data_IF_898835638203
#
_entry.id   IF_898835638203
#
_cell.length_a   1.000
_cell.length_b   1.000
_cell.length_c   1.000
_cell.angle_alpha   90.00
_cell.angle_beta   90.00
_cell.angle_gamma   90.00
#
_symmetry.space_group_name_H-M   'P 1'
#
loop_
_entity.id
_entity.type
_entity.pdbx_description
1 polymer ?
#
# COMPACT_ATOMS: atom_id res chain seq x y z
N UNK A 1 -16.29 -8.59 -14.55
CA UNK A 1 -17.28 -7.66 -14.47
C UNK A 1 -16.47 -6.37 -13.31
N UNK A 2 -17.03 -5.74 -13.30
CA UNK A 2 -16.45 -4.16 -12.24
C UNK A 2 -16.05 -4.76 -10.83
N UNK A 3 -16.89 -5.93 -10.37
CA UNK A 3 -16.74 -6.78 -9.21
C UNK A 3 -15.53 -7.34 -9.38
N UNK A 4 -15.11 -8.43 -10.65
CA UNK A 4 -13.87 -8.81 -10.34
C UNK A 4 -12.42 -7.93 -10.17
N UNK A 5 -12.43 -6.60 -10.74
CA UNK A 5 -11.31 -5.90 -10.92
C UNK A 5 -11.33 -5.20 -9.44
N UNK A 6 -12.38 -4.89 -8.90
CA UNK A 6 -12.82 -4.42 -7.56
C UNK A 6 -12.08 -4.80 -6.38
N UNK A 7 -12.69 -6.56 -6.48
CA UNK A 7 -11.90 -7.52 -5.72
C UNK A 7 -10.38 -7.81 -5.82
N UNK A 8 -9.97 -7.87 -7.56
CA UNK A 8 -8.33 -7.72 -7.32
C UNK A 8 -7.85 -6.84 -6.92
N UNK A 9 -7.72 -5.55 -7.24
CA UNK A 9 -7.81 -4.18 -6.36
C UNK A 9 -7.42 -4.22 -4.86
N UNK A 10 -8.61 -5.06 -4.26
CA UNK A 10 -9.00 -4.85 -2.87
C UNK A 10 -7.89 -6.09 -2.19
N UNK A 11 -7.41 -7.22 -2.81
CA UNK A 11 -6.43 -8.57 -2.85
C UNK A 11 -5.47 -7.35 -2.28
N UNK A 12 -4.70 -6.83 -3.13
CA UNK A 12 -3.55 -5.88 -3.50
C UNK A 12 -3.34 -4.80 -2.42
N UNK A 13 -4.49 -4.34 -1.88
CA UNK A 13 -4.95 -3.14 -1.00
C UNK A 13 -4.89 -3.98 0.55
N UNK A 14 -5.26 -5.22 0.47
CA UNK A 14 -5.34 -5.74 1.47
C UNK A 14 -3.82 -6.48 1.85
N UNK A 15 -2.92 -6.80 1.14
CA UNK A 15 -1.95 -7.71 1.45
C UNK A 15 -0.91 -6.78 1.77
N UNK A 16 -0.69 -5.05 0.77
CA UNK A 16 0.35 -4.59 1.47
C UNK A 16 0.80 -3.83 2.77
N UNK A 17 -0.63 -3.34 4.10
CA UNK A 17 -0.37 -2.81 5.38
C UNK A 17 0.05 -4.57 5.83
N UNK A 18 -0.36 -5.89 5.55
CA UNK A 18 0.65 -7.49 5.93
C UNK A 18 2.10 -6.95 5.75
N UNK A 19 2.87 -6.95 4.75
CA UNK A 19 3.71 -6.43 4.65
C UNK A 19 4.27 -5.67 5.34
N UNK A 20 3.77 -4.51 6.45
CA UNK A 20 4.43 -3.29 6.70
C UNK A 20 4.19 -3.80 8.03
N UNK A 21 3.17 -4.81 8.52
CA UNK A 21 3.17 -5.67 9.86
C UNK A 21 4.42 -6.52 10.16
N UNK A 22 4.88 -6.84 9.08
CA UNK A 22 6.17 -8.22 9.28
C UNK A 22 7.56 -7.20 9.96
N UNK A 23 7.57 -5.68 9.50
CA UNK A 23 8.48 -5.02 10.20
C UNK A 23 8.10 -4.56 11.72
N UNK A 24 7.23 -4.89 12.26
CA UNK A 24 6.39 -4.21 13.35
C UNK A 24 5.86 -5.46 14.06
N UNK A 25 6.12 -6.79 13.87
CA UNK A 25 5.71 -7.68 15.10
C UNK A 25 6.41 -7.79 16.07
N UNK A 26 5.63 -8.08 17.44
CA UNK A 26 5.85 -7.90 18.88
C UNK A 26 6.47 -6.60 19.02
N UNK A 27 6.14 -5.40 18.79
CA UNK A 27 6.29 -4.40 19.26
C UNK A 27 5.54 -2.75 18.89
N UNK A 28 4.90 -3.28 18.22
CA UNK A 28 3.61 -2.76 18.13
C UNK A 28 2.38 -2.40 18.41
N UNK A 29 1.72 -1.53 19.30
CA UNK A 29 0.59 -1.53 19.73
C UNK A 29 -0.83 -1.95 19.29
N UNK A 30 -1.85 -2.94 19.46
CA UNK A 30 -2.58 -3.30 18.35
C UNK A 30 -3.66 -1.85 18.09
N UNK A 31 -3.95 -0.69 19.30
CA UNK A 31 -4.73 0.38 18.65
C UNK A 31 -4.14 1.19 17.90
N UNK A 32 -2.93 1.64 18.07
CA UNK A 32 -2.05 1.87 16.97
C UNK A 32 -1.86 1.63 15.84
N UNK A 33 -2.39 -0.10 15.39
CA UNK A 33 -2.04 -0.49 14.39
C UNK A 33 -3.14 0.02 13.82
N UNK A 34 -4.58 -0.56 14.15
CA UNK A 34 -5.88 0.09 13.90
C UNK A 34 -6.07 0.94 13.13
N UNK A 35 -5.39 2.09 13.44
CA UNK A 35 -5.70 3.65 13.61
C UNK A 35 -4.09 3.85 12.07
N UNK A 36 -3.25 3.16 12.52
CA UNK A 36 -2.22 3.31 10.86
C UNK A 36 -2.91 2.68 9.82
N UNK A 37 -3.47 1.56 10.02
CA UNK A 37 -3.94 0.49 8.43
C UNK A 37 -4.99 1.93 7.58
N UNK A 38 -5.58 2.70 8.29
CA UNK A 38 -6.61 3.00 7.51
C UNK A 38 -5.96 4.34 6.92
N UNK A 39 -5.77 5.03 7.59
CA UNK A 39 -4.64 6.37 7.70
C UNK A 39 -3.95 6.30 6.45
N UNK A 40 -3.23 4.68 6.55
CA UNK A 40 -1.74 4.88 5.40
C UNK A 40 -2.21 4.23 4.35
N UNK A 41 -3.71 3.71 4.15
CA UNK A 41 -4.29 3.81 3.00
C UNK A 41 -4.69 4.49 1.98
N UNK A 42 -5.47 5.57 2.94
CA UNK A 42 -5.97 6.65 2.14
C UNK A 42 -4.66 7.73 1.85
N UNK A 43 -3.81 7.89 2.61
CA UNK A 43 -2.80 9.00 2.43
C UNK A 43 -1.53 8.16 1.41
N UNK A 44 -1.23 6.93 1.40
CA UNK A 44 -0.17 6.48 0.94
C UNK A 44 -0.46 5.62 -0.05
N UNK A 45 -0.94 4.16 0.34
CA UNK A 45 -1.77 3.72 -0.63
C UNK A 45 -2.79 3.57 -1.78
N UNK A 46 -3.59 4.71 -1.19
CA UNK A 46 -4.53 4.95 -2.63
C UNK A 46 -3.93 5.94 -3.12
N UNK A 47 -2.99 7.05 -2.83
CA UNK A 47 -2.06 8.30 -3.61
C UNK A 47 -1.43 7.49 -4.57
N UNK A 48 -0.45 6.39 -4.26
CA UNK A 48 0.35 5.40 -5.23
C UNK A 48 -0.43 4.98 -5.83
N UNK A 49 -1.61 4.26 -5.77
CA UNK A 49 -2.55 2.81 -6.39
C UNK A 49 -2.85 3.91 -7.53
N UNK A 50 -3.56 5.32 -7.25
CA UNK A 50 -4.17 6.16 -8.50
C UNK A 50 -2.84 6.43 -9.55
N UNK A 51 -2.04 6.78 -9.13
CA UNK A 51 -1.12 7.77 -9.30
C UNK A 51 -0.58 7.16 -10.61
N UNK A 52 -0.15 5.72 -10.61
CA UNK A 52 0.36 4.42 -11.86
C UNK A 52 -0.69 3.46 -12.32
N UNK A 53 -1.77 3.65 -11.43
CA UNK A 53 -2.49 2.91 -12.32
C UNK A 53 -4.36 3.12 -12.58
N UNK A 54 -4.48 4.25 -11.86
CA UNK A 54 -5.70 4.87 -11.45
C UNK A 54 -5.66 6.24 -13.08
N UNK A 55 -4.68 6.13 -13.71
CA UNK A 55 -4.82 7.38 -14.64
C UNK A 55 -4.03 8.49 -13.98
N UNK A 56 -3.82 8.34 -12.79
CA UNK A 56 -2.99 9.66 -12.43
C UNK A 56 -1.63 9.92 -13.20
N UNK A 57 -1.15 10.88 -12.11
CA UNK A 57 0.18 11.62 -12.73
C UNK A 57 1.47 10.48 -13.55
N UNK A 58 2.16 9.59 -12.58
CA UNK A 58 2.53 8.59 -12.90
C UNK A 58 1.94 8.04 -14.37
N UNK A 59 1.09 7.27 -14.18
CA UNK A 59 0.38 7.13 -15.43
C UNK A 59 0.19 7.95 -16.71
N UNK A 60 0.47 9.19 -16.36
CA UNK A 60 0.47 9.94 -17.56
C UNK A 60 1.68 10.17 -18.04
N UNK A 61 2.76 9.93 -17.22
CA UNK A 61 4.71 10.07 -17.90
C UNK A 61 4.43 8.73 -18.30
N UNK A 62 3.75 7.55 -18.59
CA UNK A 62 4.05 6.42 -19.05
C UNK A 62 5.03 5.33 -18.33
N UNK A 63 5.22 5.87 -16.70
CA UNK A 63 5.36 4.55 -15.70
C UNK A 63 4.43 3.78 -15.75
N UNK A 64 5.71 2.37 -15.94
CA UNK A 64 5.13 0.84 -15.85
C UNK A 64 5.14 0.27 -14.29
N UNK A 65 4.50 0.01 -13.91
CA UNK A 65 4.26 -0.92 -12.67
C UNK A 65 3.39 -2.06 -12.96
N UNK A 66 3.51 -3.22 -13.43
CA UNK A 66 3.03 -4.37 -13.75
C UNK A 66 1.81 -5.07 -12.56
N UNK A 67 2.52 -5.54 -11.92
CA UNK A 67 2.43 -6.31 -10.73
C UNK A 67 2.17 -5.63 -9.18
N UNK A 68 2.54 -3.91 -8.52
CA UNK A 68 2.76 -3.47 -7.21
C UNK A 68 4.53 -3.59 -7.35
N UNK A 69 5.61 -3.64 -8.11
CA UNK A 69 6.15 -3.27 -7.77
C UNK A 69 7.00 -2.34 -6.41
N UNK A 70 5.86 -1.03 -7.66
CA UNK A 70 6.07 0.83 -6.85
C UNK A 70 5.05 0.60 -5.73
N UNK A 71 3.85 0.34 -6.21
CA UNK A 71 2.53 0.23 -5.44
C UNK A 71 2.61 -0.36 -4.25
N UNK A 72 2.80 -1.45 -4.13
CA UNK A 72 2.51 -2.59 -3.16
C UNK A 72 4.07 -2.79 -2.70
N UNK A 73 5.17 -3.03 -3.26
CA UNK A 73 6.22 -3.70 -2.38
C UNK A 73 7.07 -2.59 -2.08
N UNK A 74 7.45 -1.82 -2.33
CA UNK A 74 8.25 -0.48 -2.74
C UNK A 74 7.34 0.49 -1.17
N UNK A 75 6.22 0.44 -1.45
CA UNK A 75 5.48 1.78 -0.49
C UNK A 75 5.85 1.12 0.91
N UNK A 76 4.91 -0.30 0.80
CA UNK A 76 5.32 -1.47 1.93
C UNK A 76 6.83 -1.50 2.73
N UNK A 77 8.15 -1.58 1.98
CA UNK A 77 9.06 -1.54 2.38
C UNK A 77 9.85 -0.32 2.97
N UNK A 78 9.33 0.42 2.46
CA UNK A 78 9.97 2.23 3.07
C UNK A 78 9.08 2.47 4.41
N UNK A 79 7.80 1.83 4.22
CA UNK A 79 7.03 2.34 5.35
C UNK A 79 7.76 1.51 6.77
N UNK A 80 7.48 0.01 6.10
CA UNK A 80 7.88 -1.00 7.10
C UNK A 80 9.38 -0.46 7.55
N UNK A 81 10.32 0.11 6.86
CA UNK A 81 11.86 0.70 7.18
C UNK A 81 11.52 2.09 8.33
N UNK A 82 11.05 2.69 8.04
CA UNK A 82 10.35 4.26 8.45
C UNK A 82 9.74 3.22 10.10
N UNK A 83 8.91 2.66 9.87
CA UNK A 83 7.79 2.18 11.33
C UNK A 83 9.22 1.35 12.28
N UNK A 84 10.30 0.97 11.64
CA UNK A 84 10.97 0.03 12.32
C UNK A 84 12.06 0.78 12.69
N UNK A 85 12.79 1.84 12.23
CA UNK A 85 13.80 2.99 12.58
C UNK A 85 13.43 3.29 14.02
N UNK A 86 12.04 3.21 14.47
CA UNK A 86 11.43 3.77 15.97
C UNK A 86 11.15 2.28 16.63
#
# INVERSE_FOLDING_TARGET
>A
AMSTIVYFQFVFAAITPVLIAGSLLARMNFMAWVVFVPLWHVLSYTIGAFSVWGGGFLFQWGVLDFAGGYVIHLSSGTAGYVAAYW
#
